data_IF_057269881290
#
_entry.id   IF_057269881290
#
_cell.length_a   1.000
_cell.length_b   1.000
_cell.length_c   1.000
_cell.angle_alpha   90.00
_cell.angle_beta   90.00
_cell.angle_gamma   90.00
#
_symmetry.space_group_name_H-M   'P 1'
#
loop_
_entity.id
_entity.type
_entity.pdbx_description
1 polymer ?
#
# COMPACT_ATOMS: atom_id res chain seq x y z
N UNK A 1 -0.77 5.51 23.53
CA UNK A 1 -1.79 6.73 22.65
C UNK A 1 -1.29 6.81 21.32
N UNK A 2 -2.05 5.93 20.85
CA UNK A 2 -2.71 5.60 19.19
C UNK A 2 -2.95 6.64 18.41
N UNK A 3 -1.89 7.30 17.76
CA UNK A 3 -2.49 8.47 16.81
C UNK A 3 -2.26 8.12 15.74
N UNK A 4 -3.08 8.59 14.58
CA UNK A 4 -3.26 9.12 13.57
C UNK A 4 -3.24 8.36 12.04
N UNK A 5 -4.41 8.08 11.61
CA UNK A 5 -5.01 7.61 10.25
C UNK A 5 -3.97 7.94 8.69
N UNK A 6 -3.83 7.49 7.90
CA UNK A 6 -3.97 8.43 6.51
C UNK A 6 -4.86 9.44 6.42
N UNK A 7 -4.49 10.74 6.54
CA UNK A 7 -5.15 11.75 6.65
C UNK A 7 -6.16 12.03 5.61
N UNK A 8 -7.57 11.89 5.65
CA UNK A 8 -8.73 12.08 5.05
C UNK A 8 -8.30 12.94 3.88
N UNK A 9 -9.32 13.19 3.15
CA UNK A 9 -10.04 13.73 2.24
C UNK A 9 -10.36 15.27 2.66
N UNK A 10 -9.91 16.28 2.37
CA UNK A 10 -9.96 17.58 2.36
C UNK A 10 -9.16 18.64 1.48
N UNK A 11 -9.95 18.97 0.13
CA UNK A 11 -9.61 20.17 -0.23
C UNK A 11 -8.49 21.38 -0.51
N UNK A 12 -7.99 21.73 -1.53
CA UNK A 12 -7.62 23.15 -1.90
C UNK A 12 -6.11 23.64 -1.37
N UNK A 13 -5.32 24.08 -2.31
CA UNK A 13 -3.63 23.88 -2.35
C UNK A 13 -2.83 24.75 -1.13
N UNK A 14 -2.05 24.33 -1.01
CA UNK A 14 -0.98 24.41 -0.36
C UNK A 14 0.75 24.27 -0.49
N UNK A 15 1.68 24.94 -0.47
CA UNK A 15 2.63 24.29 -1.29
C UNK A 15 2.97 22.82 0.08
N UNK A 16 3.78 22.09 -0.70
CA UNK A 16 4.60 20.70 -0.29
C UNK A 16 5.82 21.01 0.46
N UNK A 17 5.39 21.73 1.84
CA UNK A 17 6.21 21.31 3.41
C UNK A 17 6.19 19.84 4.24
N UNK A 18 7.34 19.18 3.31
CA UNK A 18 7.25 17.76 4.55
C UNK A 18 6.56 17.10 5.09
N UNK A 19 5.57 16.24 4.94
CA UNK A 19 4.74 15.76 5.92
C UNK A 19 4.93 14.27 5.77
N UNK A 20 6.46 13.88 5.69
CA UNK A 20 6.49 11.99 5.28
C UNK A 20 7.21 11.79 6.71
N UNK A 21 5.99 10.80 7.54
CA UNK A 21 7.00 10.80 8.55
C UNK A 21 7.10 8.91 8.61
N UNK A 22 7.19 8.42 7.90
CA UNK A 22 6.67 7.04 8.12
C UNK A 22 8.05 6.32 7.14
N UNK A 23 8.69 5.76 7.09
CA UNK A 23 10.27 5.07 6.80
C UNK A 23 9.45 3.68 5.37
N UNK A 24 10.08 4.25 4.42
CA UNK A 24 9.60 3.58 3.24
C UNK A 24 10.65 1.93 2.82
N UNK A 25 10.42 0.94 3.07
CA UNK A 25 11.28 -0.01 2.35
C UNK A 25 11.47 0.18 0.90
N UNK A 26 12.39 0.39 -0.09
CA UNK A 26 12.34 0.14 -1.71
C UNK A 26 12.51 -1.43 -1.38
N UNK A 27 11.67 -1.99 -1.81
CA UNK A 27 11.30 -3.76 -2.03
C UNK A 27 11.91 -4.34 -3.66
N UNK A 28 12.88 -4.46 -3.66
CA UNK A 28 13.35 -5.69 -4.77
C UNK A 28 12.44 -6.36 -4.83
N UNK A 29 11.43 -7.16 -5.62
CA UNK A 29 10.65 -8.11 -5.50
C UNK A 29 9.96 -8.30 -4.65
N UNK A 30 8.90 -6.86 -4.65
CA UNK A 30 7.37 -7.18 -4.20
C UNK A 30 6.90 -6.83 -5.25
N UNK A 31 5.40 -7.90 -5.19
CA UNK A 31 4.26 -7.86 -5.84
C UNK A 31 2.66 -7.36 -5.27
N UNK A 32 2.08 -6.67 -5.82
CA UNK A 32 0.90 -6.57 -5.02
C UNK A 32 -0.36 -7.80 -6.87
N UNK A 33 -1.53 -8.75 -6.01
CA UNK A 33 -2.32 -8.97 -7.50
C UNK A 33 -3.40 -8.14 -6.97
N UNK A 34 -4.28 -7.70 -7.78
CA UNK A 34 -5.57 -6.86 -7.97
C UNK A 34 -5.96 -7.52 -9.46
N UNK A 35 -7.11 -7.72 -9.40
CA UNK A 35 -8.36 -7.99 -10.30
C UNK A 35 -7.48 -9.40 -11.07
N UNK A 36 -6.58 -10.22 -10.21
CA UNK A 36 -5.58 -11.41 -10.84
C UNK A 36 -4.53 -11.14 -11.96
N UNK A 37 -4.02 -9.44 -11.71
CA UNK A 37 -3.03 -8.94 -12.19
C UNK A 37 -2.13 -8.83 -11.62
N UNK A 38 -0.42 -9.12 -11.17
CA UNK A 38 0.31 -9.19 -10.16
C UNK A 38 1.05 -7.34 -10.79
N UNK A 39 1.24 -6.97 -9.96
CA UNK A 39 1.80 -4.66 -10.15
C UNK A 39 2.63 -5.11 -9.21
N UNK A 40 4.67 -4.64 -9.89
CA UNK A 40 5.29 -3.88 -8.79
C UNK A 40 5.22 -3.18 -7.67
N UNK A 41 5.64 -3.54 -6.30
CA UNK A 41 5.15 -2.85 -5.60
C UNK A 41 6.21 -2.04 -5.47
N UNK A 42 6.51 -0.63 -5.06
CA UNK A 42 7.59 0.44 -5.32
C UNK A 42 8.09 0.55 -3.52
N UNK A 43 6.98 1.00 -3.40
CA UNK A 43 7.46 0.15 -1.32
C UNK A 43 6.34 0.30 -0.78
N UNK A 44 6.32 0.26 0.64
CA UNK A 44 4.89 -0.24 1.32
C UNK A 44 5.22 0.37 2.70
N UNK A 45 4.12 0.44 4.01
CA UNK A 45 4.41 0.74 5.27
C UNK A 45 3.62 -0.35 5.75
N UNK A 46 3.50 0.18 6.92
CA UNK A 46 2.81 -0.94 7.85
C UNK A 46 0.70 -0.71 7.29
N UNK A 47 0.63 -0.06 6.48
CA UNK A 47 -0.86 1.00 6.15
C UNK A 47 -1.05 0.65 5.01
N UNK A 48 -0.18 0.74 3.76
CA UNK A 48 -0.39 0.82 2.43
C UNK A 48 0.60 0.40 1.68
N UNK A 49 0.73 0.62 0.17
CA UNK A 49 1.73 0.38 -0.60
C UNK A 49 1.45 1.47 -1.26
N UNK A 50 2.78 1.67 -2.54
CA UNK A 50 2.35 2.35 -3.74
C UNK A 50 3.38 1.13 -4.60
N UNK A 51 2.29 0.63 -5.98
CA UNK A 51 2.45 -0.03 -6.88
C UNK A 51 2.56 0.71 -8.01
N UNK A 52 3.92 0.76 -9.22
CA UNK A 52 3.93 0.57 -10.54
C UNK A 52 3.75 0.10 -11.69
N UNK A 53 3.93 0.63 -12.51
CA UNK A 53 3.06 -0.27 -14.33
C UNK A 53 1.57 -0.63 -13.92
N UNK A 54 0.69 0.14 -13.28
CA UNK A 54 -0.63 -0.17 -13.20
C UNK A 54 -1.42 0.25 -14.23
N UNK A 55 -2.33 -0.59 -15.13
CA UNK A 55 -2.80 -0.84 -16.19
C UNK A 55 -4.44 -1.61 -16.01
N UNK A 56 -4.95 -1.53 -14.64
CA UNK A 56 -6.34 -1.86 -14.19
C UNK A 56 -7.17 -0.33 -14.37
N UNK A 57 -8.39 -0.64 -13.91
CA UNK A 57 -9.55 0.26 -14.11
C UNK A 57 -10.21 0.49 -13.10
N UNK A 58 -9.49 0.39 -12.09
CA UNK A 58 -10.04 0.33 -10.76
C UNK A 58 -9.64 2.57 -10.35
N UNK A 59 -11.07 2.90 -9.66
CA UNK A 59 -10.94 4.39 -9.80
C UNK A 59 -10.04 4.60 -8.11
N UNK A 60 -10.10 5.82 -7.37
CA UNK A 60 -9.97 6.07 -6.01
C UNK A 60 -11.25 5.97 -5.34
N UNK A 61 -10.88 5.45 -4.23
CA UNK A 61 -12.41 4.78 -3.27
C UNK A 61 -12.51 3.38 -3.66
N UNK A 62 -12.21 3.12 -4.75
CA UNK A 62 -12.86 1.83 -4.99
C UNK A 62 -11.92 0.81 -3.67
N UNK A 63 -12.76 -0.33 -3.56
CA UNK A 63 -12.24 -1.28 -2.37
C UNK A 63 -12.14 -2.75 -2.89
N UNK A 64 -10.81 -3.39 -3.00
CA UNK A 64 -10.84 -4.64 -3.88
C UNK A 64 -10.28 -6.21 -3.50
N UNK A 65 -10.06 -6.91 -3.23
CA UNK A 65 -9.59 -7.69 -2.70
C UNK A 65 -8.19 -7.92 -3.39
N UNK A 66 -7.01 -7.66 -2.92
CA UNK A 66 -5.47 -8.09 -3.14
C UNK A 66 -4.86 -9.26 -2.37
N UNK A 67 -3.82 -9.66 -3.01
CA UNK A 67 -2.78 -10.68 -2.40
C UNK A 67 -1.76 -9.52 -2.39
N UNK A 68 -0.87 -9.39 -1.56
CA UNK A 68 0.12 -9.07 -0.79
C UNK A 68 1.62 -9.71 -0.58
N UNK A 69 2.71 -9.59 -1.72
CA UNK A 69 3.81 -10.24 -1.62
C UNK A 69 5.12 -10.06 -1.55
N UNK A 70 5.81 -9.71 -0.19
CA UNK A 70 7.27 -8.77 -0.64
C UNK A 70 8.70 -9.85 0.11
N UNK A 71 9.16 -10.00 -0.65
CA UNK A 71 10.45 -10.69 -0.89
C UNK A 71 11.73 -9.83 -0.79
N UNK A 72 11.88 -9.34 0.55
CA UNK A 72 13.01 -8.44 0.60
C UNK A 72 14.41 -9.52 1.05
N UNK A 73 15.48 -8.52 0.58
CA UNK A 73 16.41 -9.64 0.40
C UNK A 73 17.54 -10.06 1.43
N UNK A 74 16.75 -9.69 2.62
CA UNK A 74 17.01 -10.13 3.69
C UNK A 74 16.57 -11.38 4.10
N UNK A 75 15.70 -11.94 3.26
CA UNK A 75 15.24 -13.16 3.60
C UNK A 75 14.01 -13.49 4.58
N UNK A 76 13.17 -11.94 4.76
CA UNK A 76 11.80 -11.93 5.67
C UNK A 76 10.71 -11.80 4.45
N UNK A 77 10.50 -12.79 3.86
CA UNK A 77 9.07 -13.00 2.91
C UNK A 77 8.02 -12.35 3.64
N UNK A 78 7.73 -11.59 3.22
CA UNK A 78 6.11 -11.44 3.71
C UNK A 78 4.71 -11.47 2.86
N UNK A 79 4.06 -12.47 3.00
CA UNK A 79 2.40 -12.36 2.36
C UNK A 79 1.36 -12.43 3.21
N UNK A 80 0.01 -12.15 2.20
CA UNK A 80 -1.25 -11.84 3.07
C UNK A 80 -1.81 -11.69 2.03
N UNK A 81 -3.14 -11.72 2.29
CA UNK A 81 -4.45 -11.55 1.39
C UNK A 81 -5.48 -10.43 1.90
N UNK A 82 -5.84 -9.45 1.99
CA UNK A 82 -7.02 -8.48 2.45
C UNK A 82 -7.64 -7.60 1.45
N UNK A 83 -9.19 -6.67 1.69
CA UNK A 83 -9.23 -5.50 1.07
C UNK A 83 -7.98 -4.88 1.15
N UNK A 84 -8.04 -3.55 -0.15
CA UNK A 84 -7.56 -2.65 -0.56
C UNK A 84 -8.06 -1.45 -0.88
N UNK A 85 -8.30 -0.18 0.00
CA UNK A 85 -8.92 0.27 -0.59
C UNK A 85 -8.02 1.96 -1.80
N UNK A 86 -8.52 1.98 -3.13
CA UNK A 86 -7.43 2.54 -3.95
C UNK A 86 -7.44 4.13 -3.66
N UNK A 87 -6.58 4.38 -2.80
CA UNK A 87 -6.50 5.63 -2.32
C UNK A 87 -6.34 6.92 -3.49
N UNK A 88 -5.63 6.49 -4.46
CA UNK A 88 -5.03 7.29 -5.40
C UNK A 88 -4.65 6.86 -6.94
N UNK A 89 -5.13 7.10 -8.14
CA UNK A 89 -4.81 5.94 -9.43
C UNK A 89 -4.50 7.05 -10.00
N UNK A 90 -2.81 7.02 -10.94
CA UNK A 90 -2.55 7.63 -11.99
C UNK A 90 -1.98 7.02 -13.25
N UNK A 91 -3.34 7.35 -13.99
CA UNK A 91 -3.00 6.91 -15.09
C UNK A 91 -1.88 6.99 -16.04
N UNK A 92 -1.83 8.39 -16.23
CA UNK A 92 -0.39 8.72 -16.86
C UNK A 92 1.12 8.44 -16.31
N UNK A 93 1.18 8.29 -15.03
CA UNK A 93 2.14 8.03 -14.59
C UNK A 93 2.45 6.13 -13.95
N UNK A 94 1.38 5.54 -14.54
CA UNK A 94 1.23 4.20 -14.16
C UNK A 94 0.91 3.97 -12.67
N UNK A 95 0.61 4.48 -11.73
CA UNK A 95 0.78 4.48 -10.39
C UNK A 95 -0.71 4.10 -9.70
N UNK A 96 -0.44 3.24 -8.72
CA UNK A 96 -1.50 3.60 -7.85
C UNK A 96 -1.06 2.75 -6.07
N UNK A 97 -1.92 3.84 -5.18
CA UNK A 97 -1.93 3.54 -3.99
C UNK A 97 -2.61 2.97 -3.14
N UNK A 98 -2.62 1.96 -2.54
CA UNK A 98 -3.84 1.44 -2.09
C UNK A 98 -3.49 1.61 -0.64
N UNK A 99 -4.52 1.42 0.36
CA UNK A 99 -4.28 1.41 1.89
C UNK A 99 -5.38 0.09 2.38
N UNK A 100 -4.51 -1.02 2.71
CA UNK A 100 -4.78 -2.15 3.68
C UNK A 100 -6.07 -1.72 4.64
N UNK A 101 -7.50 -2.12 4.02
CA UNK A 101 -8.65 -2.56 5.00
C UNK A 101 -9.06 -3.71 4.87
N UNK A 102 -9.97 -3.94 6.15
CA UNK A 102 -10.83 -5.39 6.03
C UNK A 102 -9.45 -6.26 6.65
N UNK A 103 -8.34 -6.05 6.91
CA UNK A 103 -7.33 -6.95 7.62
C UNK A 103 -8.06 -7.91 8.91
N UNK A 104 -7.65 -9.38 8.64
CA UNK A 104 -8.04 -10.10 9.95
C UNK A 104 -7.21 -9.56 11.06
N UNK A 105 -7.25 -9.97 12.33
CA UNK A 105 -6.16 -9.63 13.72
C UNK A 105 -4.82 -10.31 12.94
N UNK A 106 -4.95 -11.63 13.30
CA UNK A 106 -3.74 -12.29 12.71
C UNK A 106 -2.76 -11.47 12.05
N UNK A 107 -3.29 -11.28 10.95
CA UNK A 107 -2.47 -10.94 9.42
C UNK A 107 -1.55 -9.35 9.99
N UNK A 108 -2.55 -8.46 11.05
CA UNK A 108 -2.89 -6.94 10.97
C UNK A 108 -1.21 -7.67 12.62
N UNK A 109 -1.74 -8.26 13.32
CA UNK A 109 -0.27 -8.48 14.54
C UNK A 109 1.04 -9.00 13.63
N UNK A 110 0.91 -9.85 12.69
CA UNK A 110 2.17 -10.11 12.09
C UNK A 110 2.42 -9.40 11.18
N UNK A 111 1.73 -8.17 10.58
CA UNK A 111 2.49 -6.56 10.27
C UNK A 111 2.93 -5.83 10.97
N UNK A 112 2.51 -5.61 12.59
CA UNK A 112 2.86 -4.74 13.13
C UNK A 112 4.18 -5.14 13.49
N UNK A 113 4.63 -6.37 14.23
CA UNK A 113 6.01 -7.52 14.47
C UNK A 113 6.98 -7.12 13.19
N UNK A 114 6.57 -7.33 11.66
CA UNK A 114 7.12 -6.56 10.62
C UNK A 114 7.49 -5.61 10.80
N UNK A 115 7.37 -4.42 10.96
CA UNK A 115 7.67 -3.04 11.39
C UNK A 115 8.25 -2.16 12.66
N UNK A 116 7.95 -3.19 13.74
CA UNK A 116 8.52 -3.15 14.86
C UNK A 116 10.15 -3.11 14.85
#
# INVERSE_FOLDING_TARGET
MLNTLFARFTRTGEPEADRRRETRNATPGGTVEIDGRAYPIVNWSYSGFLAESYAGDRKAGDRVDITFTVEPGDGRAFAFACKAMMVRVDPEARKLVGAFVEMDAATRAKLSRYFD
#
